data_IF_693729629837
#
_entry.id   IF_693729629837
#
_cell.length_a   1.000
_cell.length_b   1.000
_cell.length_c   1.000
_cell.angle_alpha   90.00
_cell.angle_beta   90.00
_cell.angle_gamma   90.00
#
_symmetry.space_group_name_H-M   'P 1'
#
loop_
_entity.id
_entity.type
_entity.pdbx_description
1 polymer ?
#
# COMPACT_ATOMS: atom_id res chain seq x y z
N UNK A 1 2.29 15.50 20.83
CA UNK A 1 1.18 15.97 19.64
C UNK A 1 0.83 14.34 19.45
N UNK A 2 -0.40 14.16 18.48
CA UNK A 2 -0.62 13.30 18.28
C UNK A 2 -0.48 12.90 16.76
N UNK A 3 0.26 11.52 16.76
CA UNK A 3 0.91 11.08 15.20
C UNK A 3 -0.58 10.99 14.55
N UNK A 4 -0.95 11.71 13.28
CA UNK A 4 -1.43 11.13 11.85
C UNK A 4 -1.91 10.01 11.69
N UNK A 5 -0.37 9.38 11.54
CA UNK A 5 -0.46 7.88 11.77
C UNK A 5 -1.17 7.01 12.80
N UNK A 6 -0.46 6.62 13.20
CA UNK A 6 -1.01 5.58 14.54
C UNK A 6 -1.81 6.02 15.65
N UNK A 7 -2.24 7.58 15.73
CA UNK A 7 -2.65 8.10 16.53
C UNK A 7 -2.37 7.90 18.39
N UNK A 8 -1.11 7.42 18.30
CA UNK A 8 -0.57 7.25 19.56
C UNK A 8 -0.03 9.10 20.00
N UNK A 9 -0.15 9.16 21.40
CA UNK A 9 0.55 10.27 22.05
C UNK A 9 2.21 9.68 21.64
N UNK A 10 2.94 11.09 21.11
CA UNK A 10 4.56 11.14 20.65
C UNK A 10 4.39 12.46 21.29
N UNK A 11 6.27 12.65 21.78
CA UNK A 11 6.77 13.96 22.31
C UNK A 11 6.48 15.10 20.76
N UNK A 12 6.23 15.98 21.38
CA UNK A 12 6.35 17.16 21.23
C UNK A 12 7.37 17.67 19.93
N UNK A 13 7.52 17.68 18.52
CA UNK A 13 8.70 18.29 17.70
C UNK A 13 9.51 16.59 17.85
N UNK A 14 9.08 15.68 17.64
CA UNK A 14 9.49 14.23 17.62
C UNK A 14 9.57 14.64 16.04
N UNK A 15 10.73 13.92 15.48
CA UNK A 15 10.79 13.31 13.80
C UNK A 15 10.26 12.15 13.45
N UNK A 16 10.31 11.54 14.35
CA UNK A 16 9.74 9.68 14.11
C UNK A 16 8.95 9.42 15.03
N UNK A 17 7.55 8.90 14.76
CA UNK A 17 6.44 8.30 15.70
C UNK A 17 7.53 6.89 16.05
N UNK A 18 7.71 6.71 17.82
CA UNK A 18 8.27 5.71 18.47
C UNK A 18 7.30 4.61 17.88
N UNK A 19 5.98 4.29 17.70
CA UNK A 19 5.33 3.20 17.68
C UNK A 19 4.87 2.61 16.27
N UNK A 20 4.84 3.54 15.21
CA UNK A 20 4.99 3.21 13.92
C UNK A 20 5.90 3.53 12.73
N UNK A 21 7.17 4.27 13.46
CA UNK A 21 7.94 4.84 12.88
C UNK A 21 7.56 5.66 11.53
N UNK A 22 6.32 6.44 11.13
CA UNK A 22 5.95 7.14 10.36
C UNK A 22 6.61 8.89 10.67
N UNK A 23 7.16 9.25 9.21
CA UNK A 23 8.39 10.77 9.86
C UNK A 23 6.99 11.95 10.12
N UNK A 24 7.36 12.41 11.37
CA UNK A 24 6.31 13.30 11.57
C UNK A 24 6.95 15.13 11.17
N UNK A 25 7.47 14.99 10.61
CA UNK A 25 8.24 16.29 10.11
C UNK A 25 7.56 16.63 8.84
N UNK A 26 6.88 16.25 8.20
CA UNK A 26 5.80 16.46 7.59
C UNK A 26 4.64 16.19 7.18
N UNK A 27 4.28 16.60 8.44
CA UNK A 27 2.55 15.90 9.03
C UNK A 27 1.49 17.54 8.68
N UNK A 28 2.35 18.70 8.70
CA UNK A 28 1.37 19.59 8.45
C UNK A 28 1.76 20.28 6.54
N UNK A 29 2.57 19.72 6.27
CA UNK A 29 2.69 19.91 4.60
C UNK A 29 1.65 19.81 3.20
N UNK A 30 0.24 19.17 3.84
CA UNK A 30 -0.63 18.94 2.77
C UNK A 30 -1.31 19.89 2.16
N UNK A 31 -1.00 20.29 0.59
CA UNK A 31 -1.72 21.25 0.51
C UNK A 31 -3.19 21.08 -0.01
N UNK A 32 -3.87 21.66 0.82
CA UNK A 32 -5.73 21.39 1.04
C UNK A 32 -6.56 21.55 -0.51
N UNK A 33 -5.71 22.62 -1.16
CA UNK A 33 -6.43 22.85 -2.14
C UNK A 33 -6.24 22.39 -3.52
N UNK A 34 -5.48 21.42 -4.02
CA UNK A 34 -4.74 20.43 -4.62
C UNK A 34 -5.64 19.36 -4.50
N UNK A 35 -5.94 19.24 -3.04
CA UNK A 35 -6.61 17.73 -2.75
C UNK A 35 -8.33 18.20 -2.92
N UNK A 36 -8.72 19.60 -3.08
CA UNK A 36 -10.29 19.31 -2.88
C UNK A 36 -10.24 19.97 -4.39
N UNK A 37 -9.37 20.00 -5.14
CA UNK A 37 -10.16 20.03 -7.34
C UNK A 37 -9.46 18.34 -7.44
N UNK A 38 -8.72 17.42 -7.10
CA UNK A 38 -8.95 15.88 -7.55
C UNK A 38 -10.60 15.64 -6.93
N UNK A 39 -11.00 15.71 -5.30
CA UNK A 39 -12.19 15.05 -5.36
C UNK A 39 -13.23 15.72 -5.68
N UNK A 40 -13.05 16.99 -6.28
CA UNK A 40 -14.34 17.69 -7.07
C UNK A 40 -14.50 16.80 -8.35
N UNK A 41 -13.30 16.01 -9.19
CA UNK A 41 -13.14 15.40 -10.11
C UNK A 41 -14.14 14.21 -10.27
N UNK A 42 -13.91 13.36 -8.59
CA UNK A 42 -14.25 12.38 -8.57
C UNK A 42 -15.83 11.94 -8.98
N UNK A 43 -16.44 10.70 -8.86
CA UNK A 43 -17.82 10.45 -9.23
C UNK A 43 -18.56 10.16 -7.83
N UNK A 44 -19.47 10.82 -7.78
CA UNK A 44 -20.15 10.61 -6.16
C UNK A 44 -20.47 9.68 -5.76
N UNK A 45 -20.78 8.68 -6.85
CA UNK A 45 -20.25 7.46 -5.78
C UNK A 45 -19.60 7.00 -5.55
N UNK A 46 -17.92 6.49 -6.11
CA UNK A 46 -17.01 6.71 -5.92
C UNK A 46 -16.45 7.36 -4.17
N UNK A 47 -16.72 8.82 -3.80
CA UNK A 47 -16.71 9.83 -3.24
C UNK A 47 -17.10 9.12 -1.75
N UNK A 48 -18.56 8.43 -1.99
CA UNK A 48 -19.33 7.92 -1.08
C UNK A 48 -18.56 6.98 -0.68
N UNK A 49 -18.64 5.81 -1.09
CA UNK A 49 -17.79 5.11 -0.76
C UNK A 49 -16.25 5.31 0.13
N UNK A 50 -15.48 6.19 -0.71
CA UNK A 50 -14.31 6.54 -0.17
C UNK A 50 -14.80 6.73 1.46
N UNK A 51 -15.85 8.22 1.35
CA UNK A 51 -16.03 8.33 3.26
C UNK A 51 -16.54 7.20 3.76
N UNK A 52 -17.42 6.47 3.13
CA UNK A 52 -17.51 5.58 4.05
C UNK A 52 -16.09 4.47 4.76
N UNK A 53 -15.53 4.43 3.90
CA UNK A 53 -14.07 3.72 4.18
C UNK A 53 -13.37 4.16 5.27
N UNK A 54 -13.25 5.65 4.84
CA UNK A 54 -12.36 6.92 5.79
C UNK A 54 -12.79 6.51 7.08
N UNK A 55 -14.04 6.53 7.20
CA UNK A 55 -15.13 6.21 8.34
C UNK A 55 -14.99 5.42 9.26
N UNK A 56 -14.79 3.92 8.40
CA UNK A 56 -14.61 2.98 9.44
C UNK A 56 -13.14 2.53 9.71
N UNK A 57 -12.22 3.31 9.29
CA UNK A 57 -10.53 3.44 9.78
C UNK A 57 -10.45 4.12 10.91
N UNK A 58 -9.99 3.71 11.77
CA UNK A 58 -9.18 4.09 12.91
C UNK A 58 -8.39 5.36 12.68
N UNK A 59 -7.39 5.11 11.26
CA UNK A 59 -6.10 5.93 10.96
C UNK A 59 -6.18 6.37 9.74
N UNK A 60 -5.37 6.95 9.35
CA UNK A 60 -5.16 7.48 8.31
C UNK A 60 -4.86 6.15 7.41
N UNK A 61 -3.36 5.54 8.10
CA UNK A 61 -2.60 4.29 7.43
C UNK A 61 -3.51 3.48 7.31
N UNK A 62 -4.65 2.72 7.80
CA UNK A 62 -5.95 1.93 7.93
C UNK A 62 -6.49 2.01 6.55
N UNK A 63 -6.68 3.98 6.50
CA UNK A 63 -7.39 3.69 5.26
C UNK A 63 -6.55 3.69 3.62
N UNK A 64 -5.16 4.03 3.86
CA UNK A 64 -4.23 3.76 2.76
C UNK A 64 -4.09 2.70 2.95
N UNK A 65 -4.12 1.34 4.00
CA UNK A 65 -3.72 -0.06 3.57
C UNK A 65 -5.36 -0.79 3.36
N UNK A 66 -6.41 -0.30 3.43
CA UNK A 66 -7.50 -0.86 2.75
C UNK A 66 -7.81 -0.56 1.55
N UNK A 67 -7.21 0.66 0.98
CA UNK A 67 -7.13 1.08 -0.62
C UNK A 67 -6.16 0.21 -1.22
N UNK A 68 -5.04 0.55 -0.64
CA UNK A 68 -3.64 -0.31 -1.33
C UNK A 68 -3.20 -1.33 -1.69
N UNK A 69 -3.95 -2.03 -0.23
CA UNK A 69 -3.27 -3.17 0.10
C UNK A 69 -4.16 -4.45 0.32
N UNK A 70 -5.52 -4.13 1.09
CA UNK A 70 -6.28 -4.99 1.26
C UNK A 70 -6.91 -6.06 1.88
N UNK A 71 -7.14 -6.91 2.05
CA UNK A 71 -7.46 -8.19 3.02
C UNK A 71 -6.31 -8.94 2.78
N UNK A 72 -5.65 -9.67 3.92
CA UNK A 72 -4.88 -11.23 3.51
C UNK A 72 -5.22 -11.97 2.89
N UNK A 73 -4.72 -12.26 1.98
CA UNK A 73 -4.90 -13.51 1.43
C UNK A 73 -5.17 -14.89 1.48
N UNK A 74 -4.25 -14.97 2.72
CA UNK A 74 -4.32 -16.09 3.39
C UNK A 74 -5.28 -16.53 4.44
N UNK A 75 -5.65 -15.34 5.04
CA UNK A 75 -6.48 -15.68 6.54
C UNK A 75 -7.58 -14.15 6.46
N UNK A 76 -7.48 -13.42 5.22
CA UNK A 76 -9.11 -12.37 5.09
C UNK A 76 -8.78 -11.47 6.68
N UNK A 77 -7.58 -10.99 7.13
CA UNK A 77 -7.78 -10.12 8.16
C UNK A 77 -7.36 -8.71 7.35
N UNK A 78 -8.05 -8.07 7.88
CA UNK A 78 -7.62 -6.20 7.57
C UNK A 78 -6.71 -5.84 8.04
N UNK A 79 -5.94 -6.45 9.49
CA UNK A 79 -5.05 -6.13 9.75
C UNK A 79 -3.47 -6.45 9.41
N UNK A 80 -3.72 -5.50 8.17
CA UNK A 80 -2.32 -5.14 7.43
C UNK A 80 -1.95 -3.73 7.27
N UNK A 81 -0.28 -4.27 6.45
CA UNK A 81 0.41 -2.96 6.18
C UNK A 81 1.17 -2.96 4.70
N UNK A 82 1.94 -1.91 4.29
CA UNK A 82 2.54 -1.76 3.63
C UNK A 82 4.50 -2.27 3.97
N UNK A 83 5.44 -2.41 3.16
CA UNK A 83 6.65 -2.34 4.02
C UNK A 83 7.03 -1.03 3.37
N UNK A 84 6.23 0.31 2.73
CA UNK A 84 6.99 1.58 2.20
C UNK A 84 7.53 2.49 3.47
N UNK A 85 7.65 2.32 4.14
CA UNK A 85 8.12 3.32 5.22
C UNK A 85 9.48 2.22 6.25
N UNK A 86 9.65 0.81 5.48
CA UNK A 86 10.98 0.08 6.54
C UNK A 86 11.89 0.28 6.24
N UNK A 87 12.81 0.48 6.89
CA UNK A 87 14.15 0.44 6.17
C UNK A 87 14.37 -0.71 5.69
N UNK A 88 15.65 -0.36 4.77
CA UNK A 88 15.78 -1.56 3.62
C UNK A 88 15.08 -2.57 2.99
N UNK A 89 13.85 -1.82 3.07
CA UNK A 89 13.10 -2.65 2.24
C UNK A 89 12.67 -1.85 0.87
N UNK A 90 13.05 -2.38 -0.42
CA UNK A 90 12.95 -1.24 -1.61
C UNK A 90 11.55 -1.33 -2.71
N UNK A 91 10.91 -2.50 -2.08
CA UNK A 91 9.44 -2.93 -3.21
C UNK A 91 8.30 -2.89 -2.40
N UNK A 92 7.48 -1.04 -3.01
CA UNK A 92 6.78 -0.54 -1.88
C UNK A 92 5.20 -1.74 -2.12
N UNK A 93 5.40 -2.54 -3.29
CA UNK A 93 4.32 -3.08 -3.20
C UNK A 93 4.04 -4.11 -2.53
N UNK A 94 5.25 -4.76 -1.48
CA UNK A 94 5.12 -6.03 -0.70
C UNK A 94 4.49 -5.38 1.14
N UNK A 95 3.43 -6.34 1.19
CA UNK A 95 2.44 -5.94 1.77
C UNK A 95 3.04 -7.12 3.14
N UNK A 96 1.85 -7.15 4.93
CA UNK A 96 1.90 -7.89 5.41
C UNK A 96 1.07 -8.23 5.74
N UNK A 97 0.81 -9.26 6.99
CA UNK A 97 -0.48 -9.01 7.66
C UNK A 97 0.22 -9.23 9.48
N UNK A 98 -0.80 -8.13 9.65
CA UNK A 98 0.13 -8.65 11.34
C UNK A 98 -0.53 -9.37 12.53
N UNK A 99 -1.35 -10.38 11.43
CA UNK A 99 -2.39 -11.35 12.35
C UNK A 99 -1.23 -12.53 12.37
N UNK A 100 -1.12 -12.93 10.81
CA UNK A 100 -0.99 -14.38 10.18
C UNK A 100 0.90 -14.32 10.01
N UNK A 101 1.48 -12.99 9.83
CA UNK A 101 2.68 -12.72 9.56
C UNK A 101 2.61 -12.98 8.18
N UNK A 102 1.88 -13.40 7.15
CA UNK A 102 2.19 -13.51 5.72
C UNK A 102 2.70 -12.79 5.16
N UNK A 103 3.22 -12.21 4.50
CA UNK A 103 3.99 -11.53 3.37
C UNK A 103 3.47 -11.76 1.75
N UNK A 104 3.15 -10.98 1.27
CA UNK A 104 2.79 -10.94 -0.41
C UNK A 104 3.17 -9.52 -1.42
N UNK A 105 3.14 -9.41 -2.12
CA UNK A 105 2.97 -8.57 -3.39
C UNK A 105 1.68 -8.50 -3.98
N UNK A 106 1.49 -6.95 -3.55
CA UNK A 106 0.01 -6.65 -3.81
C UNK A 106 -0.71 -6.27 -5.18
N UNK A 107 0.17 -7.01 -6.21
CA UNK A 107 0.11 -6.58 -7.65
C UNK A 107 -0.29 -7.71 -8.20
N UNK A 108 0.35 -8.66 -7.51
CA UNK A 108 0.39 -10.39 -8.43
C UNK A 108 -0.07 -11.25 -7.19
N UNK A 109 -0.91 -10.83 -6.00
CA UNK A 109 -0.94 -11.95 -5.11
C UNK A 109 0.13 -13.35 -4.16
N UNK A 110 1.36 -12.96 -4.76
CA UNK A 110 2.39 -13.89 -4.72
C UNK A 110 2.82 -13.91 -3.70
N UNK A 111 3.04 -15.02 -2.72
CA UNK A 111 3.86 -14.58 -0.84
C UNK A 111 5.44 -13.94 -1.45
N UNK A 112 5.81 -13.42 -0.86
CA UNK A 112 7.18 -12.79 -0.61
C UNK A 112 8.01 -13.85 0.51
N UNK A 113 8.91 -14.31 0.74
CA UNK A 113 9.23 -15.36 1.58
C UNK A 113 10.49 -14.33 2.63
N UNK A 114 11.11 -13.27 1.70
CA UNK A 114 12.35 -12.45 2.11
C UNK A 114 11.36 -10.87 1.63
N UNK A 115 11.21 -10.04 2.35
CA UNK A 115 10.42 -8.50 2.24
C UNK A 115 11.64 -7.86 1.52
N UNK A 116 12.84 -8.21 1.95
CA UNK A 116 13.48 -7.41 1.67
C UNK A 116 14.61 -7.56 -0.05
N UNK A 117 13.65 -8.43 -0.88
CA UNK A 117 13.70 -9.17 -2.09
C UNK A 117 12.31 -8.62 -2.65
N UNK A 118 12.76 -7.48 -3.81
CA UNK A 118 11.51 -7.22 -4.81
C UNK A 118 11.23 -8.13 -5.44
N UNK A 119 9.66 -8.22 -5.34
CA UNK A 119 9.05 -10.05 -6.14
C UNK A 119 9.09 -9.82 -7.85
N UNK A 120 9.57 -10.95 -8.26
CA UNK A 120 10.54 -10.97 -9.28
C UNK A 120 9.21 -11.00 -10.16
N UNK A 121 7.98 -10.03 -10.21
CA UNK A 121 7.08 -10.10 -11.33
C UNK A 121 7.88 -8.76 -12.16
N UNK A 122 8.49 -7.90 -11.13
CA UNK A 122 8.99 -6.80 -11.65
C UNK A 122 10.23 -7.14 -12.79
N UNK A 123 11.25 -8.08 -13.23
CA UNK A 123 11.67 -8.21 -13.34
C UNK A 123 11.38 -9.26 -15.13
N UNK A 124 10.02 -9.38 -14.83
CA UNK A 124 9.30 -9.63 -15.64
C UNK A 124 8.55 -8.67 -16.60
N UNK A 125 7.71 -7.41 -15.93
CA UNK A 125 7.49 -6.25 -16.76
C UNK A 125 8.85 -5.64 -17.11
N UNK A 126 9.87 -5.25 -16.42
CA UNK A 126 10.99 -4.85 -17.46
C UNK A 126 11.47 -5.59 -18.61
N UNK A 127 11.31 -6.73 -19.02
CA UNK A 127 11.79 -7.66 -20.01
C UNK A 127 10.41 -6.99 -20.79
N UNK A 128 9.40 -6.34 -20.72
CA UNK A 128 8.48 -5.97 -22.04
C UNK A 128 9.22 -4.35 -22.16
N UNK A 129 9.47 -3.27 -21.47
CA UNK A 129 9.90 -2.33 -21.66
C UNK A 129 8.71 -1.50 -21.70
N UNK A 130 7.88 -1.66 -21.04
CA UNK A 130 6.56 -0.76 -21.59
C UNK A 130 5.34 -0.24 -20.39
N UNK A 131 6.72 -0.04 -18.99
CA UNK A 131 6.56 0.29 -17.88
C UNK A 131 4.99 1.24 -18.06
N UNK A 132 4.96 2.61 -18.42
CA UNK A 132 4.01 3.70 -18.76
C UNK A 132 2.45 2.91 -19.85
N UNK A 133 2.73 2.52 -21.19
CA UNK A 133 2.23 2.21 -21.65
C UNK A 133 1.61 0.62 -21.58
N UNK A 134 1.93 -0.28 -20.89
CA UNK A 134 1.32 -1.17 -20.51
C UNK A 134 -0.30 -1.26 -19.75
N UNK A 135 -0.75 -2.11 -20.95
CA UNK A 135 -2.34 -1.88 -20.58
C UNK A 135 -3.35 -3.03 -19.41
N UNK A 136 -1.73 -3.37 -19.02
CA UNK A 136 -1.99 -4.12 -17.44
C UNK A 136 -1.47 -3.49 -16.47
N UNK A 137 -0.78 -2.32 -16.23
CA UNK A 137 -0.25 -1.58 -15.34
C UNK A 137 -0.74 -1.90 -13.78
N UNK A 138 -2.49 -1.15 -14.21
CA UNK A 138 -3.24 -1.75 -12.84
C UNK A 138 -3.76 -2.82 -12.50
N UNK A 139 -3.22 -3.68 -13.25
CA UNK A 139 -3.62 -5.62 -13.08
C UNK A 139 -2.76 -6.52 -13.55
N UNK A 140 -1.90 -6.39 -13.35
CA UNK A 140 -0.87 -7.21 -13.39
C UNK A 140 -0.91 -8.39 -13.61
N UNK A 141 -2.14 -9.15 -12.70
CA UNK A 141 -1.97 -10.78 -12.80
C UNK A 141 -3.19 -10.67 -14.07
N UNK A 142 -3.47 -9.85 -14.84
CA UNK A 142 -4.17 -9.60 -16.08
C UNK A 142 -3.30 -10.36 -17.24
N UNK A 143 -1.90 -9.69 -16.80
CA UNK A 143 -1.06 -9.73 -17.71
C UNK A 143 -0.20 -11.26 -18.19
N UNK A 144 -0.41 -11.53 -19.72
CA UNK A 144 0.30 -12.81 -19.98
C UNK A 144 1.58 -13.45 -19.61
N UNK A 145 2.40 -12.44 -19.63
CA UNK A 145 3.79 -12.67 -18.96
C UNK A 145 3.68 -13.04 -17.98
N UNK A 146 2.94 -12.20 -16.98
CA UNK A 146 3.11 -12.73 -15.59
C UNK A 146 2.24 -13.57 -15.37
N UNK A 147 1.08 -13.66 -15.65
CA UNK A 147 0.41 -15.31 -15.75
C UNK A 147 1.26 -16.77 -15.86
N UNK A 148 1.93 -16.53 -16.98
CA UNK A 148 2.94 -17.64 -17.48
C UNK A 148 4.15 -17.60 -16.33
N UNK A 149 4.63 -16.67 -16.16
CA UNK A 149 5.59 -16.68 -14.77
C UNK A 149 5.01 -17.34 -13.34
N UNK A 150 3.71 -16.99 -13.34
CA UNK A 150 3.40 -17.20 -11.87
C UNK A 150 2.62 -18.74 -11.61
N UNK A 151 2.80 -19.54 -12.90
CA UNK A 151 2.72 -20.51 -13.32
C UNK A 151 3.80 -21.37 -13.46
N UNK A 152 4.92 -20.70 -13.37
CA UNK A 152 6.31 -21.84 -13.30
C UNK A 152 6.76 -21.76 -11.73
N UNK A 153 5.98 -20.54 -10.90
CA UNK A 153 6.19 -20.17 -9.66
C UNK A 153 5.97 -21.18 -8.77
N UNK A 154 4.96 -22.27 -9.34
CA UNK A 154 4.00 -23.52 -8.32
C UNK A 154 4.71 -25.02 -8.69
#
# INVERSE_FOLDING_TARGET
>A
MKCYNCRKQVPDGADFCKHCEADLRTQDDVPHEEVARVLAQMDPAVLAEMQHLAESCETAEEFVNAIFVGACPKCESENVGSFEEVVDVEDPTVARCFDCGHCWCTECDRPVEDPKVSCGHWAVCEECGKDDECPYLMEATSCPKIRKWLKKQK
#
